data_IF_637572346930
#
_entry.id   IF_637572346930
#
_cell.length_a   1.000
_cell.length_b   1.000
_cell.length_c   1.000
_cell.angle_alpha   90.00
_cell.angle_beta   90.00
_cell.angle_gamma   90.00
#
_symmetry.space_group_name_H-M   'P 1'
#
loop_
_entity.id
_entity.type
_entity.pdbx_description
1 polymer ?
#
# COMPACT_ATOMS: atom_id res chain seq x y z
N UNK A 1 19.11 6.34 13.68
CA UNK A 1 18.61 5.03 12.86
C UNK A 1 17.29 4.67 13.15
N UNK A 2 16.13 4.76 12.66
CA UNK A 2 14.95 3.74 13.21
C UNK A 2 15.55 2.28 12.41
N UNK A 3 15.08 0.93 13.48
CA UNK A 3 15.79 0.03 13.13
C UNK A 3 14.61 -0.78 12.48
N UNK A 4 12.91 -0.17 12.41
CA UNK A 4 12.04 -1.38 12.12
C UNK A 4 11.39 -0.44 11.01
N UNK A 5 11.16 -1.27 9.48
CA UNK A 5 10.86 -0.35 8.61
C UNK A 5 9.33 -0.90 8.82
N UNK A 6 9.19 -1.93 9.22
CA UNK A 6 7.18 -2.97 9.38
C UNK A 6 7.38 -2.53 10.26
N UNK A 7 5.63 -2.37 10.60
CA UNK A 7 4.89 -2.19 12.06
C UNK A 7 5.16 -3.13 12.95
N UNK A 8 5.90 -2.72 14.13
CA UNK A 8 6.41 -3.73 15.25
C UNK A 8 5.24 -3.47 16.60
N UNK A 9 4.78 -4.40 16.68
CA UNK A 9 3.44 -4.51 17.92
C UNK A 9 4.01 -5.05 19.18
N UNK A 10 4.13 -4.51 20.45
CA UNK A 10 4.57 -5.12 21.69
C UNK A 10 2.90 -5.67 22.01
N UNK A 11 2.87 -6.69 22.63
CA UNK A 11 1.61 -7.18 23.30
C UNK A 11 1.87 -7.81 24.76
N UNK A 12 0.92 -6.92 25.53
CA UNK A 12 0.68 -7.19 26.91
C UNK A 12 -0.13 -8.67 26.97
N UNK A 13 0.09 -9.78 27.45
CA UNK A 13 -1.03 -10.86 27.68
C UNK A 13 -0.63 -10.87 29.58
N UNK A 14 -2.21 -10.36 29.73
CA UNK A 14 -2.49 -11.38 31.59
C UNK A 14 -2.94 -12.63 31.31
N UNK A 15 -2.17 -13.10 32.14
CA UNK A 15 -2.34 -14.86 32.54
C UNK A 15 -3.49 -14.87 33.25
N UNK A 16 -4.33 -13.73 34.09
CA UNK A 16 -5.35 -13.99 35.12
C UNK A 16 -6.64 -14.48 34.09
N UNK A 17 -7.43 -14.79 35.07
CA UNK A 17 -9.10 -14.95 34.43
C UNK A 17 -9.67 -14.40 34.98
N UNK A 18 -10.16 -13.30 33.66
CA UNK A 18 -10.47 -13.62 32.41
C UNK A 18 -8.91 -13.12 31.36
N UNK A 19 -8.39 -13.91 30.82
CA UNK A 19 -7.18 -13.21 30.01
C UNK A 19 -7.63 -12.11 29.14
N UNK A 20 -6.43 -10.92 29.14
CA UNK A 20 -6.55 -10.00 28.76
C UNK A 20 -5.04 -9.65 27.88
N UNK A 21 -5.39 -9.21 26.59
CA UNK A 21 -4.40 -9.24 26.13
C UNK A 21 -4.29 -7.52 25.18
N UNK A 22 -3.19 -6.63 25.72
CA UNK A 22 -3.21 -5.23 25.05
C UNK A 22 -2.08 -5.67 24.08
N UNK A 23 -2.50 -4.32 22.89
CA UNK A 23 -1.00 -3.99 22.17
C UNK A 23 -0.57 -2.26 22.04
N UNK A 24 0.60 -2.46 21.79
CA UNK A 24 1.16 -1.19 21.40
C UNK A 24 1.71 -0.72 19.91
N UNK A 25 1.72 -0.28 19.08
CA UNK A 25 2.57 0.36 18.22
C UNK A 25 3.72 1.17 18.38
N UNK A 26 5.07 0.35 17.99
CA UNK A 26 5.97 0.91 19.04
C UNK A 26 6.44 1.78 18.14
N UNK A 27 6.75 2.15 17.00
CA UNK A 27 6.57 3.23 15.79
C UNK A 27 5.80 4.50 16.22
N UNK A 28 4.91 4.23 16.28
CA UNK A 28 3.92 5.30 16.44
C UNK A 28 3.96 5.72 17.77
N UNK A 29 4.04 4.82 18.92
CA UNK A 29 4.02 5.44 20.67
C UNK A 29 5.49 6.33 20.40
N UNK A 30 6.54 5.88 19.80
CA UNK A 30 7.67 6.91 19.87
C UNK A 30 7.77 8.14 19.38
N UNK A 31 7.22 7.97 18.14
CA UNK A 31 6.89 9.15 17.04
C UNK A 31 6.06 10.19 18.27
N UNK A 32 4.64 9.96 18.91
CA UNK A 32 3.82 10.56 19.19
C UNK A 32 3.87 11.00 20.82
N UNK A 33 4.72 10.22 21.56
CA UNK A 33 5.04 10.39 23.14
C UNK A 33 6.30 10.32 23.31
N UNK A 34 7.36 9.63 22.87
CA UNK A 34 8.59 9.28 23.16
C UNK A 34 9.35 10.96 22.69
N UNK A 35 9.23 10.83 21.25
CA UNK A 35 9.95 12.18 20.90
C UNK A 35 9.19 13.49 21.40
N UNK A 36 7.92 13.63 21.70
CA UNK A 36 7.15 14.55 22.20
C UNK A 36 7.21 14.74 23.68
N UNK A 37 6.63 13.95 24.00
CA UNK A 37 6.61 14.32 25.44
C UNK A 37 8.46 13.93 26.46
N UNK A 38 9.30 12.93 26.32
CA UNK A 38 10.89 12.98 26.32
C UNK A 38 11.83 13.28 25.24
N UNK A 39 11.91 14.52 25.44
CA UNK A 39 13.21 14.88 24.29
C UNK A 39 14.29 14.00 24.64
N UNK A 40 14.86 13.83 24.07
CA UNK A 40 16.55 13.28 23.52
C UNK A 40 16.35 12.31 24.36
N UNK A 41 15.09 11.32 24.87
CA UNK A 41 15.33 9.95 25.75
C UNK A 41 16.30 8.78 24.70
N UNK A 42 16.74 9.10 23.49
CA UNK A 42 18.18 7.95 22.82
C UNK A 42 19.03 8.36 23.45
N UNK A 43 19.52 9.96 24.10
CA UNK A 43 20.70 10.41 25.24
C UNK A 43 20.83 9.77 26.03
N UNK A 44 19.64 9.42 26.93
CA UNK A 44 19.73 9.27 28.20
C UNK A 44 20.79 7.99 28.64
N UNK A 45 21.15 8.07 29.71
CA UNK A 45 21.98 7.20 30.46
C UNK A 45 21.09 6.05 30.89
N UNK A 46 19.60 5.95 30.95
CA UNK A 46 19.10 4.99 31.40
C UNK A 46 18.95 3.62 30.49
N UNK A 47 19.20 2.45 30.93
CA UNK A 47 19.21 1.10 29.73
C UNK A 47 17.30 0.61 30.02
N UNK A 48 16.18 1.79 30.54
CA UNK A 48 15.04 1.21 30.19
C UNK A 48 14.40 2.52 29.67
N UNK A 49 13.34 1.87 29.47
CA UNK A 49 12.41 3.09 28.86
C UNK A 49 10.94 2.11 29.07
N UNK A 50 10.31 2.95 30.49
CA UNK A 50 8.71 2.80 30.33
C UNK A 50 7.68 3.03 29.32
N UNK A 51 6.83 2.06 29.02
CA UNK A 51 5.88 2.30 27.93
C UNK A 51 4.62 2.12 28.55
N UNK A 52 3.48 2.87 28.34
CA UNK A 52 2.37 3.20 28.24
C UNK A 52 1.38 2.70 27.56
N UNK A 53 0.73 1.14 27.60
CA UNK A 53 -0.47 0.67 26.67
C UNK A 53 -1.42 1.64 27.14
N UNK A 54 -2.53 1.89 26.20
CA UNK A 54 -3.41 2.42 26.20
C UNK A 54 -4.68 1.10 26.49
N UNK A 55 -5.80 1.57 27.42
CA UNK A 55 -6.89 0.57 27.43
C UNK A 55 -7.42 0.40 26.62
N UNK A 56 -8.09 0.81 25.90
CA UNK A 56 -8.20 0.88 24.42
C UNK A 56 -7.88 0.07 23.17
N UNK A 57 -6.43 0.20 23.39
CA UNK A 57 -5.76 -1.08 22.51
C UNK A 57 -5.74 -2.73 22.97
N UNK A 58 -6.94 -2.85 23.50
CA UNK A 58 -7.06 -4.46 23.89
C UNK A 58 -7.39 -5.35 22.98
N UNK A 59 -7.57 -6.63 23.12
CA UNK A 59 -8.43 -7.23 21.99
C UNK A 59 -9.42 -8.65 22.99
N UNK A 60 -10.44 -8.60 22.02
CA UNK A 60 -10.85 -8.71 20.60
C UNK A 60 -10.72 -7.42 19.94
N UNK A 61 -11.02 -6.64 20.50
CA UNK A 61 -11.84 -5.28 19.79
C UNK A 61 -11.02 -4.70 18.98
N UNK A 62 -9.79 -4.56 19.07
CA UNK A 62 -8.83 -3.51 18.77
C UNK A 62 -8.39 -4.15 17.11
N UNK A 63 -8.58 -5.68 17.18
CA UNK A 63 -7.74 -6.28 15.86
C UNK A 63 -8.20 -5.86 14.63
N UNK A 64 -9.34 -4.65 14.25
CA UNK A 64 -9.78 -4.69 13.49
C UNK A 64 -8.35 -3.23 12.62
N UNK A 65 -7.65 -2.59 13.94
CA UNK A 65 -6.93 -1.61 14.07
C UNK A 65 -5.29 -2.50 13.94
N UNK A 66 -5.05 -3.47 14.03
CA UNK A 66 -3.98 -4.11 14.10
C UNK A 66 -3.92 -4.18 12.46
N UNK A 67 -4.83 -4.78 11.88
CA UNK A 67 -5.22 -5.30 10.78
C UNK A 67 -4.82 -4.24 9.72
N UNK A 68 -5.19 -2.81 10.10
CA UNK A 68 -5.38 -1.80 9.63
C UNK A 68 -3.73 -1.35 9.29
N UNK A 69 -3.09 -1.51 10.37
CA UNK A 69 -1.70 -0.72 10.81
C UNK A 69 -0.74 -2.27 10.34
N UNK A 70 -0.32 -2.73 9.64
CA UNK A 70 -0.09 -4.31 9.62
C UNK A 70 -0.25 -4.27 7.28
N UNK A 71 -1.73 -4.28 7.46
CA UNK A 71 -1.86 -3.90 5.95
C UNK A 71 -1.01 -2.73 5.09
N UNK A 72 -0.45 -1.95 5.77
CA UNK A 72 -0.41 -0.25 4.79
C UNK A 72 1.41 -0.57 4.16
N UNK A 73 2.16 -1.47 5.08
CA UNK A 73 3.60 -1.40 4.22
C UNK A 73 3.36 -2.08 2.87
N UNK A 74 2.43 -3.02 3.67
CA UNK A 74 2.13 -3.82 1.84
C UNK A 74 1.46 -3.15 0.72
N UNK A 75 0.39 -2.40 1.32
CA UNK A 75 -0.52 -1.93 0.49
C UNK A 75 0.78 -0.58 -0.17
N UNK A 76 2.02 -0.10 0.02
CA UNK A 76 2.62 0.90 -0.47
C UNK A 76 3.36 0.59 -1.35
N UNK A 77 4.08 -0.78 -1.03
CA UNK A 77 5.27 -1.57 -1.98
C UNK A 77 4.72 -1.77 -2.62
N UNK A 78 3.13 -2.68 -3.00
CA UNK A 78 2.35 -3.03 -3.95
C UNK A 78 2.02 -1.64 -4.38
N UNK A 79 1.65 -0.63 -4.12
CA UNK A 79 1.58 0.70 -4.75
C UNK A 79 2.74 0.92 -5.80
N UNK A 80 3.90 0.98 -5.02
CA UNK A 80 4.77 1.48 -6.15
C UNK A 80 5.80 0.52 -7.09
N UNK A 81 5.17 -0.66 -6.82
CA UNK A 81 5.21 -1.46 -7.90
C UNK A 81 4.66 -1.53 -9.07
N UNK A 82 3.34 -1.30 -8.22
CA UNK A 82 2.02 -1.10 -9.93
C UNK A 82 2.72 0.39 -10.52
N UNK A 83 2.85 1.10 -9.43
CA UNK A 83 3.42 2.84 -10.57
C UNK A 83 4.49 2.32 -11.70
N UNK A 84 5.00 2.03 -11.25
CA UNK A 84 6.52 1.76 -12.03
C UNK A 84 5.63 0.17 -12.93
N UNK A 85 4.80 -0.43 -13.02
CA UNK A 85 4.21 -1.61 -13.90
C UNK A 85 3.28 -0.53 -14.85
N UNK A 86 2.44 0.03 -14.27
CA UNK A 86 1.19 0.86 -15.38
C UNK A 86 2.60 1.93 -16.32
N UNK A 87 3.01 2.50 -15.33
CA UNK A 87 3.61 3.27 -16.11
C UNK A 87 4.01 3.06 -17.18
N UNK A 88 5.41 2.28 -17.18
CA UNK A 88 5.74 1.02 -18.66
C UNK A 88 4.36 0.71 -19.59
N UNK A 89 3.63 -0.09 -19.04
CA UNK A 89 2.49 -0.29 -20.44
C UNK A 89 2.08 0.24 -20.81
N UNK A 90 1.30 1.83 -19.63
CA UNK A 90 0.78 2.78 -20.04
C UNK A 90 1.52 3.87 -21.42
N UNK A 91 2.82 4.23 -21.28
CA UNK A 91 3.51 4.38 -22.40
C UNK A 91 3.71 3.29 -23.60
N UNK A 92 4.19 2.44 -23.45
CA UNK A 92 4.03 1.35 -24.85
C UNK A 92 3.33 1.70 -25.57
N UNK A 93 1.97 1.48 -24.66
CA UNK A 93 0.60 1.35 -25.64
C UNK A 93 0.30 2.75 -26.54
N UNK A 94 0.88 3.31 -25.80
CA UNK A 94 0.94 5.19 -26.31
C UNK A 94 1.65 5.05 -27.42
N UNK A 95 2.62 4.75 -27.24
CA UNK A 95 3.82 4.92 -28.69
C UNK A 95 3.38 3.84 -29.57
N UNK A 96 2.49 2.48 -29.35
CA UNK A 96 1.98 1.87 -30.36
C UNK A 96 1.09 2.13 -31.09
N UNK A 97 0.33 3.19 -30.71
CA UNK A 97 -1.14 3.63 -30.68
C UNK A 97 -0.86 4.71 -31.75
N UNK A 98 0.32 5.50 -31.42
CA UNK A 98 0.39 6.61 -32.05
C UNK A 98 1.46 6.16 -33.42
N UNK A 99 1.92 4.72 -33.81
CA UNK A 99 2.82 4.62 -34.64
C UNK A 99 4.12 4.76 -34.19
N UNK A 100 4.92 4.68 -33.10
CA UNK A 100 6.00 5.07 -33.17
C UNK A 100 6.69 4.02 -32.43
N UNK A 101 6.16 2.94 -32.39
CA UNK A 101 6.72 1.09 -32.33
C UNK A 101 5.68 0.32 -32.72
N UNK A 102 6.90 -0.48 -33.68
CA UNK A 102 5.83 -1.65 -34.35
C UNK A 102 5.35 -2.62 -32.64
N UNK A 103 4.43 -3.04 -33.32
CA UNK A 103 3.55 -4.18 -32.73
C UNK A 103 4.82 -5.91 -33.23
N UNK A 104 4.74 -6.28 -32.23
CA UNK A 104 5.19 -7.85 -32.62
C UNK A 104 4.79 -8.81 -31.58
N UNK A 105 4.50 -9.99 -31.72
CA UNK A 105 4.20 -10.80 -30.58
C UNK A 105 5.08 -10.88 -29.67
N UNK A 106 6.10 -11.05 -29.41
CA UNK A 106 7.69 -10.36 -28.44
C UNK A 106 6.85 -9.09 -27.30
N UNK A 107 6.58 -7.91 -28.06
CA UNK A 107 6.07 -7.15 -27.55
C UNK A 107 4.66 -7.02 -26.74
N UNK A 108 3.44 -7.61 -27.55
CA UNK A 108 2.25 -8.15 -27.02
C UNK A 108 3.02 -9.26 -25.24
N UNK A 109 3.79 -10.30 -26.30
CA UNK A 109 3.82 -11.20 -24.81
C UNK A 109 5.04 -10.31 -23.51
N UNK A 110 5.26 -9.62 -23.62
CA UNK A 110 6.07 -9.04 -22.37
C UNK A 110 5.15 -7.76 -21.46
N UNK A 111 4.08 -6.68 -22.40
CA UNK A 111 3.30 -5.96 -21.96
C UNK A 111 1.97 -7.17 -21.21
N UNK A 112 1.88 -8.33 -21.49
CA UNK A 112 0.79 -9.34 -20.99
C UNK A 112 1.65 -9.24 -19.71
N UNK A 113 2.91 -10.20 -19.78
CA UNK A 113 3.76 -10.22 -18.70
C UNK A 113 3.73 -9.34 -17.24
N UNK A 114 3.69 -8.48 -17.70
CA UNK A 114 4.03 -6.88 -16.71
C UNK A 114 2.63 -7.18 -16.23
N UNK A 115 1.30 -6.79 -17.21
CA UNK A 115 -0.13 -6.89 -17.13
C UNK A 115 -0.43 -8.06 -15.82
N UNK A 116 0.37 -9.69 -16.13
CA UNK A 116 -0.06 -10.37 -15.09
C UNK A 116 0.80 -10.17 -13.97
N UNK A 117 1.87 -9.56 -13.57
CA UNK A 117 2.72 -8.79 -12.23
C UNK A 117 1.61 -8.49 -11.50
N UNK A 118 1.17 -6.74 -12.38
CA UNK A 118 -0.04 -6.23 -12.02
C UNK A 118 -1.17 -6.37 -10.91
N UNK A 119 -1.46 -7.96 -11.59
CA UNK A 119 -2.73 -8.51 -11.65
C UNK A 119 -2.96 -9.64 -10.02
N UNK A 120 -0.94 -9.84 -9.68
CA UNK A 120 -0.66 -10.41 -8.61
C UNK A 120 -0.60 -9.88 -7.04
N UNK A 121 -1.00 -8.18 -7.35
CA UNK A 121 -0.79 -6.82 -6.05
C UNK A 121 -2.41 -6.96 -5.47
N UNK A 122 -2.44 -7.79 -4.82
CA UNK A 122 -3.93 -7.97 -4.17
C UNK A 122 -4.01 -7.00 -3.09
N UNK A 123 -2.84 -7.25 -2.09
CA UNK A 123 -3.52 -5.75 -1.20
C UNK A 123 -3.79 -4.22 -1.53
N UNK A 124 -3.15 -3.93 -3.24
CA UNK A 124 -3.81 -2.74 -3.54
C UNK A 124 -4.74 -2.93 -4.51
N UNK A 125 -5.06 -4.03 -5.35
CA UNK A 125 -6.05 -4.31 -6.07
C UNK A 125 -7.39 -4.41 -4.92
N UNK A 126 -7.22 -4.78 -3.81
CA UNK A 126 -8.42 -5.16 -2.85
C UNK A 126 -8.72 -3.80 -2.16
N UNK A 127 -8.04 -2.77 -2.01
CA UNK A 127 -8.42 -1.89 -0.88
C UNK A 127 -7.67 -0.55 -1.50
N UNK A 128 -7.58 -0.44 -2.93
CA UNK A 128 -7.62 1.07 -3.57
C UNK A 128 -9.14 2.11 -3.47
N UNK A 129 -8.84 2.95 -4.01
CA UNK A 129 -9.67 3.94 -3.65
C UNK A 129 -10.49 4.28 -5.48
N UNK A 130 -9.53 3.65 -6.35
CA UNK A 130 -9.40 4.48 -7.41
C UNK A 130 -10.61 3.46 -8.24
N UNK A 131 -11.29 2.37 -7.67
CA UNK A 131 -12.01 1.11 -7.94
C UNK A 131 -10.94 -0.18 -9.46
N UNK A 132 -9.80 0.07 -9.03
CA UNK A 132 -8.87 -1.24 -9.69
C UNK A 132 -9.25 -1.95 -8.71
N UNK A 133 -9.65 -3.32 -9.67
CA UNK A 133 -9.48 -4.54 -9.16
C UNK A 133 -8.99 -5.28 -10.09
N UNK A 134 -8.70 -6.86 -9.81
CA UNK A 134 -8.46 -7.76 -10.74
C UNK A 134 -8.76 -7.81 -12.08
N UNK A 135 -10.30 -7.67 -12.21
CA UNK A 135 -11.27 -7.49 -13.09
C UNK A 135 -10.96 -6.31 -13.97
N UNK A 136 -10.31 -5.13 -13.53
CA UNK A 136 -9.67 -4.12 -14.36
C UNK A 136 -8.82 -4.96 -15.14
N UNK A 137 -7.55 -5.53 -14.57
CA UNK A 137 -6.44 -5.95 -15.05
C UNK A 137 -6.53 -7.06 -16.07
N UNK A 138 -7.87 -7.71 -15.74
CA UNK A 138 -8.05 -9.07 -16.72
C UNK A 138 -8.50 -8.12 -18.04
N UNK A 139 -9.38 -7.43 -17.80
CA UNK A 139 -9.94 -6.49 -18.95
C UNK A 139 -8.81 -5.74 -19.68
N UNK A 140 -7.49 -5.14 -18.78
CA UNK A 140 -6.39 -4.31 -19.53
C UNK A 140 -5.36 -5.67 -20.31
N UNK A 141 -5.43 -6.90 -19.70
CA UNK A 141 -4.87 -7.84 -20.06
C UNK A 141 -5.54 -8.10 -22.05
N UNK A 142 -6.96 -8.30 -21.76
CA UNK A 142 -7.65 -8.84 -22.86
C UNK A 142 -7.45 -7.38 -23.82
N UNK A 143 -7.40 -6.14 -23.57
CA UNK A 143 -7.05 -5.06 -24.32
C UNK A 143 -5.72 -4.96 -24.95
N UNK A 144 -4.74 -5.55 -24.44
CA UNK A 144 -3.27 -5.81 -24.73
C UNK A 144 -3.20 -6.79 -25.78
N UNK A 145 -3.90 -7.78 -25.56
CA UNK A 145 -4.13 -8.99 -26.61
C UNK A 145 -4.55 -8.34 -27.98
N UNK A 146 -5.70 -7.55 -28.18
CA UNK A 146 -5.99 -7.15 -29.19
C UNK A 146 -4.87 -5.44 -30.04
N UNK A 147 -4.35 -5.50 -29.53
CA UNK A 147 -3.22 -4.53 -30.21
C UNK A 147 -2.92 -4.98 -31.28
N UNK A 148 -2.50 -6.07 -31.56
CA UNK A 148 -2.46 -6.79 -32.66
C UNK A 148 -3.18 -6.17 -33.76
N UNK A 149 -4.29 -6.14 -33.76
CA UNK A 149 -4.84 -5.61 -34.81
C UNK A 149 -5.50 -4.00 -34.64
N UNK A 150 -5.42 -3.74 -35.61
CA UNK A 150 -5.75 -2.48 -36.45
C UNK A 150 -6.84 -1.63 -35.27
N UNK A 151 -7.83 -2.69 -35.24
CA UNK A 151 -9.00 -2.06 -34.58
C UNK A 151 -9.18 -2.31 -33.38
N UNK A 152 -8.19 -3.24 -32.68
CA UNK A 152 -8.14 -2.71 -31.27
C UNK A 152 -6.57 -2.05 -30.90
N UNK A 153 -5.99 -0.96 -31.65
CA UNK A 153 -5.48 -0.03 -31.49
C UNK A 153 -6.22 1.14 -31.65
N UNK A 154 -7.49 1.01 -32.24
CA UNK A 154 -7.83 2.30 -32.46
C UNK A 154 -8.84 2.76 -31.21
N UNK A 155 -9.00 1.73 -30.59
CA UNK A 155 -9.69 1.85 -29.02
C UNK A 155 -8.91 2.55 -27.92
N UNK A 156 -9.75 2.99 -26.69
CA UNK A 156 -8.85 3.00 -25.49
C UNK A 156 -8.77 2.35 -24.36
N UNK A 157 -7.63 2.20 -24.05
CA UNK A 157 -7.67 1.21 -23.11
C UNK A 157 -8.95 1.44 -21.91
N UNK A 158 -9.27 0.02 -21.20
CA UNK A 158 -10.44 0.21 -20.15
C UNK A 158 -9.83 0.92 -18.99
N UNK A 159 -10.83 1.28 -18.31
CA UNK A 159 -10.75 1.81 -17.46
C UNK A 159 -9.25 3.39 -16.92
N UNK A 160 -8.40 3.35 -18.66
CA UNK A 160 -7.61 3.80 -18.47
C UNK A 160 -7.04 5.49 -17.38
N UNK A 161 -8.27 6.08 -17.00
CA UNK A 161 -8.23 7.10 -16.40
C UNK A 161 -8.07 7.13 -14.84
N UNK A 162 -8.91 5.59 -14.28
CA UNK A 162 -8.32 5.20 -13.31
C UNK A 162 -7.69 4.37 -12.65
N UNK A 163 -6.51 3.79 -13.82
CA UNK A 163 -5.13 3.26 -13.52
C UNK A 163 -4.54 4.28 -13.83
N UNK A 164 -4.29 5.56 -14.30
CA UNK A 164 -3.61 6.50 -14.04
C UNK A 164 -3.71 7.20 -13.06
N UNK A 165 -4.54 7.42 -12.49
CA UNK A 165 -4.83 7.87 -11.18
C UNK A 165 -4.21 7.01 -10.08
N UNK A 166 -4.48 5.45 -9.88
CA UNK A 166 -3.67 4.65 -9.00
C UNK A 166 -2.03 4.97 -9.32
N UNK A 167 -2.13 4.71 -10.30
CA UNK A 167 -0.37 5.03 -10.54
C UNK A 167 0.23 6.52 -10.13
N UNK A 168 -0.54 7.38 -10.13
CA UNK A 168 -0.08 8.48 -9.20
C UNK A 168 -0.26 8.65 -7.94
N UNK A 169 -1.12 8.03 -7.51
CA UNK A 169 -1.52 8.51 -6.42
C UNK A 169 -0.09 8.37 -5.32
N UNK A 170 0.67 7.73 -5.68
CA UNK A 170 2.34 7.71 -4.90
C UNK A 170 2.52 8.75 -4.23
N UNK A 171 2.54 10.00 -5.24
CA UNK A 171 2.59 11.47 -4.88
C UNK A 171 2.21 12.16 -4.14
N UNK A 172 1.11 11.98 -3.50
CA UNK A 172 0.30 12.25 -2.38
C UNK A 172 -0.26 11.23 -1.48
N UNK A 173 1.04 10.09 -0.88
CA UNK A 173 0.43 9.41 0.16
C UNK A 173 1.42 9.69 1.34
N UNK A 174 2.59 10.78 1.22
CA UNK A 174 2.90 10.99 2.63
C UNK A 174 2.60 11.84 3.55
N UNK A 175 1.90 13.02 3.01
CA UNK A 175 0.71 13.61 3.77
C UNK A 175 -0.68 13.28 4.45
N UNK A 176 -1.19 12.22 3.19
CA UNK A 176 -2.37 11.84 3.64
C UNK A 176 -1.93 10.50 5.38
N UNK A 177 -1.04 9.72 4.98
CA UNK A 177 -0.01 8.71 6.10
C UNK A 177 -0.34 8.96 7.36
N UNK A 178 -0.36 10.72 8.05
CA UNK A 178 -0.47 11.15 8.97
C UNK A 178 -1.90 11.54 9.82
N UNK A 179 -2.43 12.20 7.98
CA UNK A 179 -3.94 12.51 8.41
C UNK A 179 -5.10 11.05 8.58
N UNK A 180 -5.00 10.06 7.81
CA UNK A 180 -5.85 8.90 7.72
C UNK A 180 -5.65 8.42 9.30
N UNK A 181 -4.48 7.69 9.40
CA UNK A 181 -4.21 7.26 11.15
C UNK A 181 -4.87 8.61 12.00
N UNK A 182 -4.82 9.20 12.19
CA UNK A 182 -4.92 10.28 13.06
C UNK A 182 -6.65 10.72 12.93
N UNK A 183 -7.51 10.45 12.03
CA UNK A 183 -9.00 10.63 11.63
C UNK A 183 -9.75 9.36 11.70
N UNK A 184 -9.18 8.18 11.46
CA UNK A 184 -9.75 7.19 11.52
C UNK A 184 -9.99 6.11 13.17
N UNK A 185 -9.31 7.09 14.05
CA UNK A 185 -9.10 6.92 15.66
C UNK A 185 -8.22 5.77 15.48
N UNK A 186 -7.38 5.44 14.60
CA UNK A 186 -5.88 4.51 14.77
C UNK A 186 -5.09 5.12 15.64
N UNK A 187 -4.99 6.17 16.16
CA UNK A 187 -4.09 7.03 16.66
C UNK A 187 -3.82 7.25 18.16
N UNK A 188 -4.52 6.14 19.17
CA UNK A 188 -4.86 6.32 20.52
C UNK A 188 -3.03 6.00 21.23
N UNK A 189 -2.48 4.97 20.42
CA UNK A 189 -1.38 5.38 20.03
C UNK A 189 -0.71 4.43 18.53
#
# INVERSE_FOLDING_TARGET
MEKFSIPFFLFRVSVANPQKVYFLWIQRYIKDVMDCETPMWREDEEHSITVRIPPENNLPDGINKIEGIAFRPKYLEELAEFSEIYGDIGNRISAIRAGMHDVSEEVIAELKNRAYRARRLNVLLTRNECCISRQSVDALIQYITGLDTPEGRSTEPPEAHNFEMLAQSMAGMDMVQNFVLENDGLSAY
#
